data_IF_342235018999
#
_entry.id   IF_342235018999
#
_cell.length_a   1.000
_cell.length_b   1.000
_cell.length_c   1.000
_cell.angle_alpha   90.00
_cell.angle_beta   90.00
_cell.angle_gamma   90.00
#
_symmetry.space_group_name_H-M   'P 1'
#
loop_
_entity.id
_entity.type
_entity.pdbx_description
1 polymer ?
#
# COMPACT_ATOMS: atom_id res chain seq x y z
N UNK A 1 -46.51 21.02 9.04
CA UNK A 1 -46.45 20.97 7.11
C UNK A 1 -45.03 20.41 6.64
N UNK A 2 -44.49 19.43 6.46
CA UNK A 2 -42.98 19.53 6.36
C UNK A 2 -43.16 19.81 4.68
N UNK A 3 -41.51 20.41 4.79
CA UNK A 3 -40.52 20.60 3.92
C UNK A 3 -39.76 19.89 3.65
N UNK A 4 -39.24 18.67 3.23
CA UNK A 4 -38.40 17.60 2.81
C UNK A 4 -37.49 18.54 1.59
N UNK A 5 -36.29 18.69 2.35
CA UNK A 5 -35.68 19.62 0.99
C UNK A 5 -34.91 17.99 0.61
N UNK A 6 -35.15 17.55 -0.53
CA UNK A 6 -34.22 16.29 -1.00
C UNK A 6 -33.06 17.38 -1.70
N UNK A 7 -31.74 16.76 -1.08
CA UNK A 7 -30.75 17.00 -1.72
C UNK A 7 -30.22 16.28 -2.56
N UNK A 8 -30.44 16.92 -3.77
CA UNK A 8 -29.72 15.37 -4.67
C UNK A 8 -28.39 14.74 -4.71
N UNK A 9 -28.06 14.10 -4.02
CA UNK A 9 -26.70 12.95 -3.62
C UNK A 9 -26.83 12.52 -5.23
N UNK A 10 -25.51 13.52 -5.98
CA UNK A 10 -24.65 12.94 -6.70
C UNK A 10 -23.47 11.96 -6.81
N UNK A 11 -23.98 10.80 -5.83
CA UNK A 11 -24.08 10.01 -6.60
C UNK A 11 -24.30 9.67 -7.79
N UNK A 12 -22.32 9.32 -8.01
CA UNK A 12 -22.19 8.80 -9.62
C UNK A 12 -23.15 7.03 -9.14
N UNK A 13 -24.24 6.93 -9.75
CA UNK A 13 -24.56 5.69 -9.90
C UNK A 13 -23.76 5.36 -11.14
N UNK A 14 -22.83 3.84 -10.69
CA UNK A 14 -22.53 3.18 -11.99
C UNK A 14 -23.52 3.15 -13.12
N UNK A 15 -23.28 4.27 -14.02
CA UNK A 15 -23.93 4.34 -15.20
C UNK A 15 -23.20 2.61 -15.86
N UNK A 16 -24.44 1.71 -16.58
CA UNK A 16 -23.88 0.41 -16.66
C UNK A 16 -22.37 0.81 -17.90
N UNK A 17 -21.11 0.97 -17.59
CA UNK A 17 -20.34 0.76 -18.34
C UNK A 17 -20.17 -0.37 -19.17
N UNK A 18 -20.28 -0.52 -20.22
CA UNK A 18 -20.08 -1.49 -20.96
C UNK A 18 -18.51 -2.22 -21.56
N UNK A 19 -17.91 -3.09 -21.61
CA UNK A 19 -17.26 -3.40 -22.57
C UNK A 19 -16.62 -2.78 -23.50
N UNK A 20 -18.04 -2.33 -23.94
CA UNK A 20 -17.46 -1.50 -25.50
C UNK A 20 -17.12 0.23 -24.57
N UNK A 21 -17.46 0.61 -23.82
CA UNK A 21 -17.38 2.29 -23.41
C UNK A 21 -15.42 1.91 -22.98
N UNK A 22 -15.27 1.02 -22.25
CA UNK A 22 -14.13 0.69 -21.56
C UNK A 22 -13.05 0.92 -22.78
N UNK A 23 -13.38 -0.43 -23.56
CA UNK A 23 -12.36 -0.40 -25.03
C UNK A 23 -12.34 1.05 -25.44
N UNK A 24 -13.47 1.86 -26.05
CA UNK A 24 -13.17 3.39 -26.29
C UNK A 24 -12.90 4.16 -25.87
N UNK A 25 -12.57 4.82 -24.19
CA UNK A 25 -12.41 5.72 -23.63
C UNK A 25 -10.63 4.69 -23.55
N UNK A 26 -10.29 3.53 -23.44
CA UNK A 26 -8.67 3.39 -23.44
C UNK A 26 -7.95 3.53 -24.97
N UNK A 27 -9.14 3.89 -25.90
CA UNK A 27 -8.73 4.19 -27.25
C UNK A 27 -8.54 5.81 -27.02
N UNK A 28 -9.32 6.44 -26.37
CA UNK A 28 -9.43 8.06 -26.59
C UNK A 28 -8.18 8.07 -25.95
N UNK A 29 -8.19 7.93 -25.07
CA UNK A 29 -7.01 8.21 -23.75
C UNK A 29 -5.86 7.80 -24.41
N UNK A 30 -5.59 7.03 -25.28
CA UNK A 30 -4.26 6.55 -25.67
C UNK A 30 -3.50 5.38 -25.08
N UNK A 31 -4.39 5.13 -23.85
CA UNK A 31 -3.58 3.93 -23.09
C UNK A 31 -3.98 2.70 -24.52
N UNK A 32 -4.74 2.45 -24.82
CA UNK A 32 -4.25 1.71 -26.17
C UNK A 32 -2.87 1.27 -26.51
N UNK A 33 -2.48 2.44 -26.82
CA UNK A 33 -0.88 2.65 -27.58
C UNK A 33 0.22 2.19 -26.77
N UNK A 34 0.01 2.56 -25.30
CA UNK A 34 0.81 2.46 -24.07
C UNK A 34 1.11 0.65 -23.27
N UNK A 35 -0.49 0.26 -24.21
CA UNK A 35 -0.90 -0.96 -23.17
C UNK A 35 -1.05 -2.25 -24.42
N UNK A 36 0.02 -2.39 -25.21
CA UNK A 36 -0.75 -3.14 -26.33
C UNK A 36 -1.22 -4.24 -25.99
N UNK A 37 -1.40 -5.25 -24.99
CA UNK A 37 -1.02 -6.54 -24.59
C UNK A 37 -2.47 -6.80 -23.53
N UNK A 38 -2.90 -5.70 -23.09
CA UNK A 38 -4.10 -5.19 -21.70
C UNK A 38 -5.48 -5.11 -22.75
N UNK A 39 -6.30 -6.62 -22.43
CA UNK A 39 -7.31 -6.21 -22.74
C UNK A 39 -8.44 -5.23 -21.92
N UNK A 40 -8.49 -4.16 -22.77
CA UNK A 40 -9.76 -3.08 -21.79
C UNK A 40 -11.17 -3.23 -21.69
N UNK A 41 -11.16 -4.51 -23.20
CA UNK A 41 -12.66 -4.69 -23.23
C UNK A 41 -13.32 -5.55 -21.28
N UNK A 42 -12.29 -6.46 -20.71
CA UNK A 42 -12.33 -7.08 -19.41
C UNK A 42 -11.96 -5.90 -18.16
N UNK A 43 -12.69 -5.29 -18.12
CA UNK A 43 -12.67 -4.62 -16.57
C UNK A 43 -13.53 -5.00 -15.34
N UNK A 44 -13.32 -4.50 -14.04
CA UNK A 44 -14.31 -4.64 -12.95
C UNK A 44 -14.66 -3.19 -12.47
N UNK A 45 -14.35 -2.32 -13.10
CA UNK A 45 -14.68 -1.17 -13.06
C UNK A 45 -14.92 -0.07 -14.66
N UNK A 46 -14.98 1.82 -14.13
CA UNK A 46 -15.48 2.30 -15.08
C UNK A 46 -13.97 2.68 -15.42
N UNK A 47 -13.26 2.97 -16.19
CA UNK A 47 -12.14 2.80 -16.92
C UNK A 47 -11.66 4.61 -16.64
N UNK A 48 -12.83 5.42 -16.42
CA UNK A 48 -12.69 6.87 -16.01
C UNK A 48 -12.10 7.35 -14.90
N UNK A 49 -12.36 6.09 -13.88
CA UNK A 49 -12.59 6.30 -12.61
C UNK A 49 -10.66 6.15 -12.58
N UNK A 50 -9.89 5.80 -13.33
CA UNK A 50 -8.71 5.47 -12.80
C UNK A 50 -7.78 6.95 -13.91
N UNK A 51 -6.97 7.28 -13.21
CA UNK A 51 -6.51 8.60 -13.52
C UNK A 51 -4.95 8.50 -13.43
N UNK A 52 -4.00 9.05 -14.71
CA UNK A 52 -2.70 9.69 -14.98
C UNK A 52 -2.22 9.82 -13.59
N UNK A 53 -1.33 9.48 -12.80
CA UNK A 53 -0.29 9.92 -11.75
C UNK A 53 0.66 11.27 -12.68
N UNK A 54 0.88 11.59 -13.73
CA UNK A 54 1.48 12.50 -14.23
C UNK A 54 2.63 11.66 -15.23
N UNK A 55 2.45 10.23 -15.26
CA UNK A 55 4.17 9.49 -15.31
C UNK A 55 3.93 8.81 -16.36
N UNK A 56 4.67 8.13 -17.36
CA UNK A 56 4.25 7.15 -17.82
C UNK A 56 4.60 5.83 -17.08
N UNK A 57 4.19 4.66 -18.27
CA UNK A 57 4.54 2.89 -17.53
C UNK A 57 5.95 2.91 -17.17
N UNK A 58 6.30 2.40 -16.22
CA UNK A 58 7.69 2.07 -15.35
C UNK A 58 8.29 3.36 -15.61
N UNK A 59 8.26 4.60 -15.39
CA UNK A 59 8.63 5.91 -15.31
C UNK A 59 9.30 6.27 -13.88
N UNK A 60 8.42 5.34 -12.99
CA UNK A 60 8.64 5.11 -11.57
C UNK A 60 9.36 3.48 -11.64
N UNK A 61 10.24 3.58 -12.03
CA UNK A 61 11.16 2.23 -11.73
C UNK A 61 10.67 1.15 -10.62
N UNK A 62 10.47 0.11 -10.93
CA UNK A 62 10.84 -0.98 -9.73
C UNK A 62 11.99 -1.85 -9.58
N UNK A 63 12.41 -2.11 -8.34
CA UNK A 63 13.55 -2.90 -7.77
C UNK A 63 13.53 -4.28 -8.43
N UNK A 64 14.08 -4.85 -9.55
CA UNK A 64 13.99 -6.26 -9.06
C UNK A 64 15.46 -6.91 -8.88
N UNK A 65 15.34 -8.24 -8.28
CA UNK A 65 16.56 -8.85 -8.10
C UNK A 65 17.07 -7.90 -6.81
N UNK A 66 16.53 -7.13 -5.44
CA UNK A 66 17.31 -6.43 -4.59
C UNK A 66 18.11 -7.46 -3.66
N UNK A 67 19.11 -6.72 -3.64
CA UNK A 67 20.70 -7.10 -2.75
C UNK A 67 19.97 -6.62 -1.49
N UNK A 68 20.97 -7.57 -0.72
CA UNK A 68 21.07 -7.68 0.45
C UNK A 68 22.38 -7.30 1.40
N UNK A 69 22.31 -7.01 2.90
CA UNK A 69 23.19 -7.51 3.64
C UNK A 69 22.61 -7.79 4.87
N UNK A 70 23.43 -8.19 5.70
CA UNK A 70 23.22 -8.40 7.27
C UNK A 70 22.49 -7.25 7.92
N UNK A 71 21.41 -7.06 8.73
CA UNK A 71 20.85 -5.94 9.33
C UNK A 71 22.42 -5.41 10.30
N UNK A 72 22.83 -5.77 10.71
CA UNK A 72 23.53 -5.50 11.61
C UNK A 72 25.66 -4.22 10.93
N UNK A 73 25.10 -4.63 9.97
CA UNK A 73 25.93 -3.95 8.89
C UNK A 73 25.99 -3.03 8.32
N UNK A 74 24.50 -2.50 8.15
CA UNK A 74 23.60 -1.29 7.46
C UNK A 74 24.31 -0.31 8.91
N UNK A 75 24.66 0.88 8.22
CA UNK A 75 25.16 2.08 8.67
C UNK A 75 24.16 3.24 7.62
N UNK A 76 23.41 3.17 6.92
CA UNK A 76 22.94 3.74 6.09
C UNK A 76 21.38 4.44 6.45
N UNK A 77 20.68 3.41 7.06
CA UNK A 77 19.35 3.37 7.70
C UNK A 77 19.21 4.32 9.40
N UNK A 78 18.67 5.31 9.12
CA UNK A 78 18.39 5.84 10.56
C UNK A 78 17.48 4.99 11.66
N UNK A 79 17.57 4.84 12.79
CA UNK A 79 17.27 3.94 13.91
C UNK A 79 15.91 3.93 13.67
N UNK A 80 14.62 5.09 13.45
CA UNK A 80 13.49 4.97 13.37
C UNK A 80 12.59 4.67 12.07
N UNK A 81 13.35 5.09 10.87
CA UNK A 81 12.95 4.74 9.67
C UNK A 81 12.36 3.61 9.62
N UNK A 82 11.13 3.69 8.89
CA UNK A 82 9.96 2.89 8.97
C UNK A 82 10.63 1.80 7.36
N UNK A 83 10.65 0.47 8.38
CA UNK A 83 10.95 -0.95 7.07
C UNK A 83 9.89 -1.64 6.93
N UNK A 84 9.06 -1.87 5.55
CA UNK A 84 8.42 -3.48 5.57
C UNK A 84 9.29 -4.46 5.52
N UNK A 85 8.63 -5.66 6.65
CA UNK A 85 9.29 -6.72 7.27
C UNK A 85 8.77 -7.43 6.73
N UNK A 86 9.85 -9.49 6.17
CA UNK A 86 8.75 -10.17 5.88
C UNK A 86 9.38 -10.94 6.50
N UNK A 87 8.98 -12.35 7.28
CA UNK A 87 9.08 -13.45 8.16
C UNK A 87 8.74 -14.43 7.65
N UNK A 88 9.58 -15.89 7.38
CA UNK A 88 9.25 -17.03 7.01
C UNK A 88 10.64 -17.87 7.34
N UNK A 89 10.48 -19.27 7.54
CA UNK A 89 11.13 -20.08 7.91
C UNK A 89 12.40 -20.01 8.84
N UNK A 90 12.15 -18.93 9.46
CA UNK A 90 13.04 -18.59 10.74
C UNK A 90 14.22 -17.22 10.46
N UNK A 91 13.86 -17.14 8.96
CA UNK A 91 14.61 -15.73 8.71
C UNK A 91 13.63 -14.50 8.23
N UNK A 92 14.57 -13.48 8.07
CA UNK A 92 13.43 -11.80 8.06
C UNK A 92 14.28 -11.08 6.91
N UNK A 93 13.90 -10.67 6.38
CA UNK A 93 14.11 -9.47 5.49
C UNK A 93 13.50 -7.84 5.42
N UNK A 94 13.70 -7.34 5.33
CA UNK A 94 13.39 -5.71 5.97
C UNK A 94 14.00 -4.82 4.11
N UNK A 95 12.93 -4.01 3.88
CA UNK A 95 12.49 -3.43 2.67
C UNK A 95 12.04 -2.13 3.24
N UNK A 96 13.06 -1.26 3.09
CA UNK A 96 13.26 0.40 3.70
C UNK A 96 12.26 1.28 2.73
N UNK A 97 11.55 1.77 3.38
CA UNK A 97 10.38 2.81 2.57
C UNK A 97 11.40 3.72 2.13
N UNK A 98 12.47 4.30 2.74
CA UNK A 98 13.28 5.19 1.60
C UNK A 98 13.41 4.94 0.31
N UNK A 99 13.74 3.67 -0.10
CA UNK A 99 13.48 3.03 -1.05
C UNK A 99 12.43 3.18 -2.17
N UNK A 100 11.47 2.43 -1.17
CA UNK A 100 9.92 2.51 -1.73
C UNK A 100 9.15 3.08 -1.81
N UNK A 101 9.29 4.45 -1.39
CA UNK A 101 9.17 6.16 -1.50
C UNK A 101 9.71 6.63 -3.15
N UNK A 102 10.31 5.85 -3.72
CA UNK A 102 11.09 6.34 -4.96
C UNK A 102 10.70 5.00 -5.94
N UNK A 103 10.35 3.95 -5.53
CA UNK A 103 10.02 2.83 -6.54
C UNK A 103 9.09 2.13 -6.46
N UNK A 104 8.26 2.10 -5.41
CA UNK A 104 6.74 1.43 -4.93
C UNK A 104 7.11 0.10 -5.42
N UNK A 105 7.71 -0.45 -5.87
CA UNK A 105 7.54 -2.00 -6.04
C UNK A 105 9.20 -2.76 -5.99
N UNK A 106 8.99 -3.62 -4.88
CA UNK A 106 10.33 -4.61 -4.96
C UNK A 106 9.79 -5.85 -5.69
N UNK A 107 10.45 -6.59 -6.88
CA UNK A 107 10.16 -8.02 -6.52
C UNK A 107 11.51 -8.99 -6.34
N UNK A 108 11.18 -9.55 -5.42
CA UNK A 108 12.40 -11.05 -4.69
C UNK A 108 11.82 -12.06 -4.61
N UNK A 109 12.71 -12.81 -4.73
CA UNK A 109 12.49 -13.69 -4.16
C UNK A 109 12.72 -14.33 -2.56
N UNK A 110 11.55 -14.77 -1.60
CA UNK A 110 12.60 -14.76 -0.08
C UNK A 110 12.32 -16.35 0.10
N UNK A 111 12.93 -17.05 0.43
CA UNK A 111 12.65 -18.19 1.10
C UNK A 111 11.99 -19.55 -0.42
N UNK A 112 12.48 -19.44 -1.37
CA UNK A 112 11.61 -20.05 -2.76
C UNK A 112 10.49 -19.28 -2.66
N UNK A 113 10.06 -18.49 -2.44
CA UNK A 113 8.49 -17.68 -2.57
C UNK A 113 8.87 -16.19 -2.91
N UNK A 114 8.46 -16.42 -4.70
CA UNK A 114 8.03 -14.76 -5.48
C UNK A 114 7.17 -13.95 -4.85
N UNK A 115 7.86 -13.22 -4.52
CA UNK A 115 7.30 -11.63 -3.65
C UNK A 115 7.14 -10.46 -4.34
N UNK A 116 5.93 -9.45 -3.88
CA UNK A 116 6.20 -8.44 -4.70
C UNK A 116 5.70 -7.30 -3.37
N UNK A 117 6.70 -6.68 -2.75
CA UNK A 117 6.86 -5.83 -1.71
C UNK A 117 6.50 -4.46 -1.90
N UNK A 118 5.54 -3.61 -1.58
CA UNK A 118 4.34 -2.57 -2.45
C UNK A 118 4.53 -1.73 -1.37
N UNK A 119 4.51 -0.46 -1.64
CA UNK A 119 4.34 1.25 -0.80
C UNK A 119 3.80 1.55 -1.54
N UNK A 120 2.27 2.33 -1.34
CA UNK A 120 1.87 3.58 -2.22
C UNK A 120 1.83 4.70 -1.10
N UNK A 121 2.70 5.55 -1.33
CA UNK A 121 3.16 6.82 -0.45
C UNK A 121 1.73 7.54 -0.24
N UNK A 122 0.84 8.00 -1.47
CA UNK A 122 -0.44 8.63 -1.51
C UNK A 122 -1.31 8.01 -0.65
N UNK A 123 -1.46 6.44 -0.46
CA UNK A 123 -2.37 5.63 0.68
C UNK A 123 -1.34 5.31 1.62
N UNK A 124 -0.20 5.86 1.79
CA UNK A 124 0.48 5.12 3.02
C UNK A 124 0.33 3.74 3.35
N UNK A 125 -0.10 2.96 2.03
CA UNK A 125 -0.40 1.49 2.35
C UNK A 125 0.69 0.70 2.09
N UNK A 126 1.19 -0.12 2.70
CA UNK A 126 2.20 -1.20 2.44
C UNK A 126 1.21 -2.85 2.56
N UNK A 127 1.78 -3.57 1.33
CA UNK A 127 1.40 -4.85 1.43
C UNK A 127 2.28 -5.73 0.14
N UNK A 128 2.27 -6.92 0.70
CA UNK A 128 3.44 -7.87 0.36
C UNK A 128 2.66 -8.92 -0.15
N UNK A 129 2.23 -8.91 -1.61
CA UNK A 129 1.97 -9.99 -2.78
C UNK A 129 2.78 -11.36 -2.67
N UNK A 130 2.27 -12.69 -2.99
CA UNK A 130 2.88 -13.76 -3.98
C UNK A 130 2.28 -12.99 -5.40
N UNK A 131 3.55 -13.34 -5.95
CA UNK A 131 3.78 -12.55 -7.25
C UNK A 131 3.75 -13.90 -8.49
N UNK A 132 2.97 -15.11 -7.72
CA UNK A 132 2.73 -15.95 -8.64
C UNK A 132 1.67 -16.10 -9.97
N UNK A 133 1.19 -16.17 -10.84
CA UNK A 133 -0.14 -16.48 -11.79
C UNK A 133 -0.04 -17.24 -12.39
N UNK A 134 -1.15 -17.88 -12.40
CA UNK A 134 -1.20 -19.85 -13.15
C UNK A 134 0.11 -20.42 -12.80
N UNK A 135 0.92 -20.46 -11.03
CA UNK A 135 2.28 -21.48 -11.21
C UNK A 135 3.29 -20.78 -11.48
N UNK A 136 3.16 -19.44 -12.41
CA UNK A 136 4.09 -18.96 -12.74
C UNK A 136 4.81 -17.45 -12.25
N UNK A 137 5.97 -17.26 -11.50
CA UNK A 137 6.29 -16.46 -10.97
C UNK A 137 6.29 -15.30 -12.30
N UNK A 138 6.16 -14.09 -11.76
CA UNK A 138 6.00 -12.77 -12.82
C UNK A 138 6.56 -11.77 -12.27
N UNK A 139 6.82 -10.49 -12.70
CA UNK A 139 7.26 -9.01 -12.21
C UNK A 139 6.18 -8.54 -12.24
N UNK A 140 6.26 -7.36 -11.09
CA UNK A 140 5.66 -6.39 -11.35
C UNK A 140 5.80 -5.02 -11.62
N UNK A 141 5.77 -3.87 -12.43
CA UNK A 141 5.72 -2.59 -12.65
C UNK A 141 4.85 -1.84 -12.17
N UNK A 142 5.27 -0.48 -12.28
CA UNK A 142 3.93 0.47 -12.13
C UNK A 142 3.73 0.76 -13.03
N UNK A 143 2.37 1.16 -13.31
CA UNK A 143 1.17 1.96 -14.57
C UNK A 143 1.65 3.50 -15.08
N UNK A 144 2.18 3.97 -13.93
CA UNK A 144 1.59 5.90 -13.57
C UNK A 144 0.43 5.98 -13.91
N UNK A 145 -0.83 4.83 -13.13
CA UNK A 145 -1.98 4.97 -13.30
C UNK A 145 -2.50 5.03 -11.76
N UNK A 146 -3.56 5.82 -11.29
CA UNK A 146 -3.91 5.49 -10.09
C UNK A 146 -5.59 5.40 -10.05
N UNK A 147 -6.33 4.68 -9.01
CA UNK A 147 -7.30 4.57 -9.05
C UNK A 147 -7.65 4.83 -7.64
N UNK A 148 -8.53 6.04 -6.66
CA UNK A 148 -8.59 6.10 -5.52
C UNK A 148 -7.32 7.09 -4.55
N UNK A 149 -6.23 7.18 -5.80
CA UNK A 149 -5.13 7.96 -5.34
C UNK A 149 -4.01 6.61 -5.18
N UNK A 150 -4.89 5.15 -4.99
CA UNK A 150 -3.60 3.89 -5.05
C UNK A 150 -3.35 3.28 -6.51
N UNK A 151 -1.60 3.37 -5.79
CA UNK A 151 -0.98 2.57 -6.95
C UNK A 151 -1.68 1.82 -7.45
N UNK A 152 -1.78 1.71 -9.49
CA UNK A 152 -2.30 0.54 -10.33
C UNK A 152 -0.71 0.04 -10.85
N UNK A 153 -0.54 -1.20 -10.21
CA UNK A 153 0.05 -2.44 -10.69
C UNK A 153 0.00 -2.88 -11.87
N UNK A 154 1.08 -3.71 -12.53
CA UNK A 154 0.64 -4.32 -13.74
C UNK A 154 1.86 -5.49 -13.85
N UNK A 155 1.31 -6.73 -14.24
CA UNK A 155 2.31 -7.30 -14.06
C UNK A 155 2.74 -7.62 -15.54
N UNK A 156 4.01 -7.98 -16.34
CA UNK A 156 4.90 -8.33 -17.14
C UNK A 156 4.57 -8.98 -18.40
N UNK A 157 3.83 -10.24 -17.63
CA UNK A 157 3.38 -11.16 -18.48
C UNK A 157 2.17 -11.48 -19.23
N UNK A 158 0.83 -10.81 -18.43
CA UNK A 158 0.04 -10.44 -19.48
C UNK A 158 -0.46 -8.73 -19.77
N UNK A 159 0.14 -8.33 -18.79
CA UNK A 159 -0.10 -7.37 -18.96
C UNK A 159 -1.26 -6.58 -17.84
N UNK A 160 -2.14 -7.31 -17.07
CA UNK A 160 -3.35 -7.20 -16.26
C UNK A 160 -2.72 -6.06 -15.56
N UNK A 161 -3.99 -5.01 -14.91
CA UNK A 161 -3.43 -4.15 -14.15
C UNK A 161 -3.71 -4.64 -13.17
N UNK A 162 -3.54 -4.07 -11.88
CA UNK A 162 -3.47 -5.04 -10.37
C UNK A 162 -3.75 -3.17 -9.57
N UNK A 163 -4.66 -3.28 -8.73
CA UNK A 163 -4.72 -2.68 -7.30
C UNK A 163 -3.48 -3.33 -6.59
N UNK A 164 -3.27 -2.27 -6.14
CA UNK A 164 -2.01 -2.11 -4.94
C UNK A 164 -1.98 -2.47 -3.96
N UNK A 165 -3.70 -1.62 -3.14
CA UNK A 165 -4.26 -1.89 -2.17
C UNK A 165 -5.12 -3.03 -1.45
N UNK A 166 -5.79 -3.91 -2.74
CA UNK A 166 -6.33 -5.19 -2.36
C UNK A 166 -6.10 -6.14 -3.19
N UNK A 167 -5.45 -6.11 -3.95
CA UNK A 167 -4.20 -6.99 -4.80
C UNK A 167 -5.91 -7.57 -5.98
N UNK A 168 -6.36 -6.68 -6.05
CA UNK A 168 -7.22 -7.33 -7.36
C UNK A 168 -7.08 -6.89 -8.58
N UNK A 169 -6.85 -7.97 -9.48
CA UNK A 169 -7.15 -7.73 -10.79
C UNK A 169 -8.44 -6.80 -11.61
N UNK A 170 -7.98 -5.33 -12.02
CA UNK A 170 -9.21 -4.50 -12.22
C UNK A 170 -9.26 -4.20 -13.83
N UNK A 171 -8.02 -4.70 -14.57
CA UNK A 171 -8.41 -4.61 -16.31
C UNK A 171 -7.53 -5.53 -17.02
N UNK A 172 -7.93 -6.30 -18.12
CA UNK A 172 -6.93 -6.93 -18.97
C UNK A 172 -7.32 -8.43 -18.52
N UNK A 173 -6.47 -9.60 -18.74
CA UNK A 173 -6.90 -10.68 -18.81
C UNK A 173 -7.32 -11.36 -17.45
N UNK A 174 -6.33 -11.18 -16.58
CA UNK A 174 -7.05 -11.72 -14.97
C UNK A 174 -7.87 -10.83 -14.54
N UNK A 175 -8.88 -9.52 -15.05
CA UNK A 175 -9.49 -9.22 -14.29
C UNK A 175 -10.56 -10.03 -13.25
N UNK A 176 -10.74 -9.31 -11.93
CA UNK A 176 -11.78 -10.72 -11.26
C UNK A 176 -10.09 -11.57 -10.36
N UNK A 177 -9.00 -11.89 -10.62
CA UNK A 177 -8.37 -12.49 -9.54
C UNK A 177 -8.00 -12.20 -9.02
N UNK A 178 -6.96 -12.23 -7.31
CA UNK A 178 -6.91 -11.70 -6.35
C UNK A 178 -5.84 -12.52 -5.95
N UNK A 179 -4.48 -11.02 -5.64
CA UNK A 179 -3.25 -12.03 -5.07
C UNK A 179 -3.36 -12.10 -4.19
N UNK A 180 -2.56 -13.26 -3.74
CA UNK A 180 -2.43 -13.72 -2.16
C UNK A 180 -1.48 -12.87 -0.89
N UNK A 181 -1.75 -11.92 -0.23
CA UNK A 181 -1.00 -11.14 0.92
C UNK A 181 -0.34 -12.25 1.74
N UNK A 182 1.49 -12.22 1.56
CA UNK A 182 2.11 -12.26 2.08
C UNK A 182 2.37 -11.30 3.62
N UNK A 183 2.03 -12.08 5.02
CA UNK A 183 2.10 -11.69 6.30
C UNK A 183 3.73 -10.63 6.32
N UNK A 184 3.48 -9.45 6.06
CA UNK A 184 4.50 -8.32 6.82
C UNK A 184 3.96 -7.69 7.33
N UNK A 185 4.78 -6.68 7.92
CA UNK A 185 4.98 -5.65 9.15
C UNK A 185 5.49 -4.35 8.65
N UNK A 186 5.06 -3.39 9.10
CA UNK A 186 5.37 -1.88 8.91
C UNK A 186 6.07 -1.21 10.22
N UNK A 187 7.76 -1.53 10.22
CA UNK A 187 8.14 -1.22 11.65
C UNK A 187 9.38 -0.17 11.56
N UNK A 188 9.92 -0.20 12.61
CA UNK A 188 11.38 0.74 12.55
C UNK A 188 12.39 0.03 12.46
N UNK A 189 13.22 0.10 12.01
CA UNK A 189 14.60 -0.10 11.72
C UNK A 189 15.44 -1.00 12.86
N UNK A 190 14.92 0.02 14.27
CA UNK A 190 15.64 -0.30 15.62
C UNK A 190 14.94 -1.89 16.32
N UNK A 191 13.75 -1.78 16.14
CA UNK A 191 12.48 -3.04 16.49
C UNK A 191 13.10 -3.78 15.93
N UNK A 192 13.16 -3.72 14.01
CA UNK A 192 13.76 -4.96 13.47
C UNK A 192 14.93 -5.71 13.57
N UNK A 193 15.77 -4.66 14.08
CA UNK A 193 17.25 -5.50 14.61
C UNK A 193 17.29 -5.94 16.05
N UNK A 194 16.25 -5.72 16.93
CA UNK A 194 15.67 -6.18 18.25
C UNK A 194 15.04 -7.38 17.88
N UNK A 195 13.92 -7.16 16.88
CA UNK A 195 13.48 -8.91 16.90
C UNK A 195 14.41 -9.69 15.87
N UNK A 196 15.19 -9.57 14.91
CA UNK A 196 15.63 -10.24 13.90
C UNK A 196 17.46 -9.64 14.13
N UNK A 197 17.98 -9.70 14.92
CA UNK A 197 19.24 -9.34 14.54
C UNK A 197 20.52 -9.73 13.67
N UNK A 198 20.02 -10.86 13.38
CA UNK A 198 20.73 -12.06 12.18
C UNK A 198 19.73 -11.52 11.02
N UNK A 199 18.74 -10.73 11.10
CA UNK A 199 18.08 -10.59 9.45
C UNK A 199 18.90 -9.78 8.94
N UNK A 200 17.91 -9.93 7.20
CA UNK A 200 18.72 -9.13 6.39
C UNK A 200 18.00 -7.70 5.90
N UNK A 201 18.69 -6.22 5.65
CA UNK A 201 18.52 -5.24 5.00
C UNK A 201 18.65 -5.18 3.76
N UNK A 202 17.10 -4.49 2.91
CA UNK A 202 17.79 -4.10 1.63
C UNK A 202 18.80 -3.40 1.25
N UNK A 203 19.96 -3.51 0.96
CA UNK A 203 20.73 -1.88 0.33
C UNK A 203 20.11 -1.34 -0.93
N UNK A 204 20.75 -0.18 -0.95
CA UNK A 204 20.56 0.92 -2.19
C UNK A 204 20.97 0.44 -3.34
N UNK A 205 19.29 0.67 -3.96
CA UNK A 205 19.60 0.43 -5.63
C UNK A 205 21.32 0.90 -6.17
N UNK A 206 21.45 -0.43 -6.79
CA UNK A 206 22.53 0.09 -8.26
C UNK A 206 24.02 0.65 -6.89
N UNK A 207 23.80 -0.01 -5.98
CA UNK A 207 24.99 0.54 -4.62
C UNK A 207 24.90 2.08 -4.88
N UNK A 208 24.18 2.90 -4.63
CA UNK A 208 23.77 4.32 -4.68
C UNK A 208 22.80 4.73 -3.44
N UNK A 209 23.24 5.35 -2.14
CA UNK A 209 22.40 5.95 -1.29
C UNK A 209 22.00 7.44 -1.73
N UNK A 210 22.59 7.61 -2.39
CA UNK A 210 22.59 9.15 -2.60
C UNK A 210 21.37 9.63 -2.89
N UNK A 211 20.40 10.90 -1.96
CA UNK A 211 18.91 11.01 -2.66
C UNK A 211 17.87 10.28 -1.97
N UNK A 212 18.20 8.63 -1.58
CA UNK A 212 16.97 7.97 -0.64
C UNK A 212 17.23 8.63 1.01
N UNK A 213 16.16 8.33 1.15
CA UNK A 213 15.76 9.08 2.69
C UNK A 213 15.35 10.56 2.92
N UNK A 214 15.31 11.18 1.47
CA UNK A 214 14.06 12.52 0.97
C UNK A 214 13.34 12.19 0.54
N UNK A 215 12.33 12.63 1.28
CA UNK A 215 11.05 12.34 1.06
C UNK A 215 10.17 13.71 -0.35
N UNK A 216 9.71 13.08 -1.13
CA UNK A 216 9.03 14.28 -1.86
C UNK A 216 7.53 14.55 -1.56
N UNK A 217 7.27 14.20 -0.63
CA UNK A 217 5.77 14.42 -0.40
C UNK A 217 5.54 14.91 0.73
N UNK A 218 6.47 16.16 1.17
CA UNK A 218 6.89 16.55 2.67
C UNK A 218 5.24 17.70 2.61
N UNK A 219 4.91 16.99 4.31
CA UNK A 219 3.93 17.76 4.95
C UNK A 219 2.57 17.08 4.30
N UNK A 220 2.70 15.52 3.27
CA UNK A 220 1.81 15.36 2.91
C UNK A 220 0.19 14.58 3.55
N UNK A 221 1.07 13.96 4.69
CA UNK A 221 0.04 13.07 5.87
C UNK A 221 -0.54 14.32 7.42
N UNK A 222 -0.02 15.75 6.68
CA UNK A 222 -0.66 16.77 7.46
C UNK A 222 -1.66 17.80 6.76
N UNK A 223 -1.53 17.31 5.22
CA UNK A 223 -2.41 18.29 4.42
C UNK A 223 -3.49 17.84 4.65
N UNK A 224 -4.39 18.85 3.60
CA UNK A 224 -6.55 18.88 4.49
C UNK A 224 -6.94 18.22 3.36
N UNK A 225 -6.59 17.94 2.43
CA UNK A 225 -6.85 17.31 0.99
C UNK A 225 -5.92 15.79 0.41
N UNK A 226 -6.31 14.62 0.53
CA UNK A 226 -5.32 13.63 -0.50
C UNK A 226 -5.24 14.18 -2.13
N UNK A 227 -3.98 14.15 -2.39
CA UNK A 227 -3.19 14.43 -3.32
C UNK A 227 -4.02 13.33 -4.88
N UNK A 228 -4.14 13.84 -5.74
CA UNK A 228 -4.92 13.34 -7.07
C UNK A 228 -5.77 11.72 -6.60
N UNK A 229 -6.72 12.77 -5.97
CA UNK A 229 -8.20 11.69 -5.03
C UNK A 229 -8.96 12.63 -5.73
N UNK A 230 -10.35 11.62 -6.46
CA UNK A 230 -11.72 12.55 -7.08
C UNK A 230 -12.31 12.17 -5.89
N UNK A 231 -12.51 11.27 -5.49
CA UNK A 231 -13.89 10.40 -4.67
C UNK A 231 -14.21 12.22 -3.67
N UNK A 232 -15.32 11.79 -2.60
CA UNK A 232 -15.48 11.81 -1.72
C UNK A 232 -14.86 11.18 -0.43
N UNK A 233 -14.93 12.59 1.00
CA UNK A 233 -14.76 11.91 1.96
C UNK A 233 -15.23 12.73 3.34
N UNK A 234 -15.91 11.10 3.28
CA UNK A 234 -16.83 11.55 4.84
C UNK A 234 -16.75 10.78 5.91
N UNK A 235 -15.79 11.13 7.01
CA UNK A 235 -15.76 10.65 7.72
C UNK A 235 -14.92 11.38 9.23
N UNK A 236 -14.99 10.49 10.62
CA UNK A 236 -15.19 10.96 11.70
C UNK A 236 -13.61 11.65 12.35
N UNK A 237 -12.49 11.17 11.28
CA UNK A 237 -11.30 11.64 11.07
C UNK A 237 -10.60 12.34 9.74
N UNK A 238 -9.61 13.25 9.96
CA UNK A 238 -9.48 13.55 8.77
C UNK A 238 -8.81 12.33 7.59
N UNK A 239 -9.49 12.92 6.15
CA UNK A 239 -8.66 12.11 5.34
C UNK A 239 -7.20 11.51 5.27
N UNK A 240 -6.34 12.30 5.95
CA UNK A 240 -4.52 11.90 5.67
C UNK A 240 -4.87 11.53 7.02
N UNK A 241 -5.30 11.00 8.08
CA UNK A 241 -5.06 10.34 9.27
C UNK A 241 -5.01 9.16 8.82
N UNK A 242 -4.18 8.56 10.02
CA UNK A 242 -3.63 6.89 9.74
C UNK A 242 -4.83 6.11 10.57
N UNK A 243 -5.00 4.86 9.62
CA UNK A 243 -6.08 3.61 10.11
C UNK A 243 -5.17 2.30 10.08
N UNK A 244 -5.19 1.71 10.90
CA UNK A 244 -4.83 0.45 10.94
C UNK A 244 -5.82 -0.84 10.79
N UNK A 245 -5.76 -1.13 9.50
CA UNK A 245 -6.83 -1.72 8.73
C UNK A 245 -6.47 -3.81 8.63
N UNK A 246 -7.87 -3.82 9.82
CA UNK A 246 -7.42 -5.21 10.57
C UNK A 246 -8.79 -5.86 9.43
N UNK A 247 -8.30 -7.18 8.47
CA UNK A 247 -9.47 -7.33 7.70
C UNK A 247 -10.23 -6.38 7.05
N UNK A 248 -11.83 -6.13 7.21
CA UNK A 248 -12.45 -5.48 7.04
C UNK A 248 -12.80 -3.83 8.14
N UNK A 249 -12.37 -3.97 9.17
CA UNK A 249 -11.98 -2.86 10.09
C UNK A 249 -11.16 -2.14 10.09
N UNK A 250 -11.38 -0.49 10.22
CA UNK A 250 -10.42 0.13 10.23
C UNK A 250 -10.37 0.95 12.08
N UNK A 251 -9.39 0.85 12.51
CA UNK A 251 -8.71 1.71 13.75
C UNK A 251 -7.39 2.87 13.86
N UNK A 252 -8.79 4.00 14.50
CA UNK A 252 -7.99 5.63 14.04
C UNK A 252 -6.39 4.76 14.82
N UNK A 253 -5.00 5.18 13.84
CA UNK A 253 -3.78 5.69 15.00
C UNK A 253 -4.09 6.27 16.00
N UNK A 254 -4.41 7.21 15.75
CA UNK A 254 -4.43 8.71 16.86
C UNK A 254 -5.28 8.10 18.28
N UNK A 255 -6.37 6.77 18.44
CA UNK A 255 -6.95 6.66 19.03
C UNK A 255 -6.07 5.28 19.95
N UNK A 256 -5.60 4.39 18.77
CA UNK A 256 -4.42 3.41 19.50
C UNK A 256 -3.12 4.01 19.84
N UNK A 257 -2.52 5.28 19.59
CA UNK A 257 -1.83 6.11 20.20
C UNK A 257 -1.94 6.24 22.03
N UNK A 258 -3.15 6.36 22.16
CA UNK A 258 -3.66 6.58 23.58
C UNK A 258 -3.64 5.50 24.37
N UNK A 259 -4.26 5.14 24.13
CA UNK A 259 -4.39 3.58 24.90
C UNK A 259 -3.64 2.45 24.46
N UNK A 260 -2.62 2.56 23.50
CA UNK A 260 -1.43 1.51 23.56
C UNK A 260 -1.72 0.23 23.10
N UNK A 261 -2.61 -0.15 23.72
CA UNK A 261 -3.15 -1.53 23.90
C UNK A 261 -4.70 -2.10 23.82
N UNK A 262 -5.58 -2.10 22.58
CA UNK A 262 -6.81 -2.52 22.37
C UNK A 262 -6.73 -3.98 22.60
N UNK A 263 -7.51 -4.50 22.89
CA UNK A 263 -8.18 -6.22 22.80
C UNK A 263 -9.50 -5.99 23.31
N UNK A 264 -10.09 -7.02 21.64
CA UNK A 264 -11.74 -6.59 21.56
C UNK A 264 -11.61 -7.87 20.38
N UNK A 265 -12.81 -9.00 20.56
CA UNK A 265 -13.10 -9.90 19.70
C UNK A 265 -11.88 -11.15 19.01
N UNK A 266 -11.52 -11.21 20.11
CA UNK A 266 -9.91 -12.38 20.19
C UNK A 266 -8.58 -11.39 19.29
N UNK A 267 -8.99 -10.18 19.18
CA UNK A 267 -7.81 -9.41 18.20
C UNK A 267 -7.26 -8.23 19.34
N UNK A 268 -5.51 -8.22 19.21
CA UNK A 268 -5.51 -7.16 20.03
C UNK A 268 -4.30 -6.63 18.84
N UNK A 269 -4.61 -5.19 19.42
CA UNK A 269 -3.64 -4.46 18.51
C UNK A 269 -2.93 -3.22 19.81
N UNK A 270 -0.96 -3.45 19.47
CA UNK A 270 -0.48 -2.39 20.15
C UNK A 270 0.18 -1.84 19.27
N UNK A 271 0.02 -0.38 20.07
CA UNK A 271 0.28 0.60 19.33
C UNK A 271 2.26 0.73 20.05
N UNK A 272 3.16 1.18 19.61
CA UNK A 272 4.27 1.54 20.14
C UNK A 272 5.06 2.95 19.86
N UNK A 273 5.27 3.29 19.98
CA UNK A 273 6.15 4.73 19.95
C UNK A 273 7.96 4.30 19.22
N UNK A 274 8.13 5.12 18.28
CA UNK A 274 9.27 5.50 17.70
C UNK A 274 9.84 4.84 16.31
N UNK A 275 8.46 4.97 15.96
CA UNK A 275 8.94 4.78 13.74
C UNK A 275 8.54 6.22 13.16
N UNK A 276 9.42 6.54 12.49
CA UNK A 276 8.94 8.14 11.79
C UNK A 276 8.20 7.99 10.70
N UNK A 277 7.39 9.06 10.79
CA UNK A 277 6.44 8.76 9.08
C UNK A 277 7.49 9.04 7.71
N UNK A 278 7.19 8.84 6.76
CA UNK A 278 7.86 8.61 5.64
C UNK A 278 7.32 10.69 4.89
N UNK A 279 6.38 10.27 5.74
CA UNK A 279 5.21 11.27 4.31
C UNK A 279 5.39 12.49 5.19
N UNK A 280 6.04 12.80 6.26
CA UNK A 280 6.05 14.28 7.16
C UNK A 280 7.22 15.18 6.85
N UNK A 281 8.24 15.21 7.11
CA UNK A 281 9.35 15.89 6.87
C UNK A 281 10.07 15.21 5.60
N UNK A 282 11.13 16.78 5.42
CA UNK A 282 11.73 16.59 3.85
C UNK A 282 12.71 15.95 3.69
N UNK A 283 13.35 14.93 5.03
CA UNK A 283 14.30 13.74 5.46
C UNK A 283 13.48 13.23 6.55
N UNK A 284 13.27 12.01 5.95
CA UNK A 284 12.24 10.71 6.24
C UNK A 284 12.95 10.38 7.65
N UNK A 285 14.27 10.73 8.64
CA UNK A 285 14.77 10.33 9.54
C UNK A 285 14.49 11.50 10.34
N UNK A 286 13.80 12.43 10.14
CA UNK A 286 13.37 13.67 10.71
C UNK A 286 11.61 13.73 10.72
N UNK A 287 11.03 12.59 10.14
CA UNK A 287 9.89 12.73 10.43
C UNK A 287 9.29 12.42 11.83
N UNK A 288 7.68 13.07 12.14
CA UNK A 288 7.17 12.83 13.36
C UNK A 288 7.20 11.09 13.47
N UNK A 289 6.54 11.18 14.79
CA UNK A 289 6.89 9.73 15.48
C UNK A 289 5.55 8.83 14.89
N UNK A 290 4.74 8.21 14.61
CA UNK A 290 3.15 7.51 14.23
C UNK A 290 3.31 6.48 14.83
N UNK A 291 4.47 5.56 15.87
CA UNK A 291 4.66 4.30 16.33
C UNK A 291 4.69 3.07 15.40
N UNK A 292 4.82 2.23 15.41
CA UNK A 292 4.49 0.70 15.88
C UNK A 292 3.26 -0.24 16.09
N UNK A 293 2.67 -0.78 15.30
CA UNK A 293 1.81 -1.56 15.17
C UNK A 293 2.36 -2.97 15.21
N UNK A 294 2.00 -3.61 15.93
CA UNK A 294 1.75 -5.10 15.91
C UNK A 294 0.04 -5.37 16.35
N UNK A 295 -0.52 -6.48 15.18
CA UNK A 295 -1.38 -7.20 15.72
C UNK A 295 -1.44 -8.44 15.43
N UNK A 296 -2.56 -9.13 16.58
CA UNK A 296 -2.29 -10.36 16.61
C UNK A 296 -4.06 -11.18 16.99
N UNK A 297 -4.09 -12.06 16.93
CA UNK A 297 -5.28 -12.87 17.00
C UNK A 297 -5.04 -14.28 17.77
N UNK A 298 -6.02 -14.34 18.92
CA UNK A 298 -5.91 -15.25 19.88
C UNK A 298 -6.70 -16.62 19.26
N UNK A 299 -5.64 -17.53 19.01
CA UNK A 299 -5.73 -19.41 18.43
C UNK A 299 -5.43 -20.24 19.52
N UNK A 300 -6.07 -21.17 20.02
CA UNK A 300 -5.51 -21.87 21.01
C UNK A 300 -5.28 -21.77 22.45
N UNK A 301 -5.73 -20.20 23.03
CA UNK A 301 -5.32 -19.58 23.95
C UNK A 301 -3.47 -18.61 23.77
N UNK A 302 -3.08 -19.07 22.34
CA UNK A 302 -2.05 -18.42 22.39
C UNK A 302 -2.21 -17.12 21.24
N UNK A 303 -1.56 -16.21 21.65
CA UNK A 303 -1.81 -14.72 20.66
C UNK A 303 -0.58 -14.83 19.30
N UNK A 304 -1.23 -14.73 18.24
CA UNK A 304 -0.51 -15.20 16.81
C UNK A 304 -0.77 -13.53 16.14
N UNK A 305 0.56 -13.66 15.29
CA UNK A 305 0.41 -12.53 14.29
C UNK A 305 -0.30 -12.83 13.13
N UNK A 306 -1.23 -11.38 13.08
CA UNK A 306 -2.04 -11.63 11.56
C UNK A 306 -1.57 -10.65 10.99
N UNK A 307 -1.90 -10.78 9.46
CA UNK A 307 -1.87 -9.85 8.38
C UNK A 307 -2.63 -8.21 8.76
N UNK A 308 -1.80 -6.90 9.06
CA UNK A 308 -2.81 -5.49 8.84
C UNK A 308 -2.03 -5.01 7.57
N UNK A 309 -2.66 -3.60 7.65
CA UNK A 309 -2.23 -3.12 6.58
C UNK A 309 -1.94 -1.38 7.94
N UNK A 310 -1.37 -0.73 7.56
CA UNK A 310 -1.58 0.80 7.60
C UNK A 310 -1.94 1.50 6.42
N UNK A 311 -2.42 2.28 6.67
CA UNK A 311 -3.12 3.20 5.28
C UNK A 311 -3.67 4.39 5.51
N UNK A 312 -4.04 5.36 5.07
CA UNK A 312 -4.80 6.75 5.37
C UNK A 312 -6.36 5.96 5.12
N UNK A 313 -7.12 7.13 5.83
CA UNK A 313 -8.61 7.08 6.42
C UNK A 313 -9.41 7.11 4.66
N UNK A 314 -8.74 7.89 4.08
CA UNK A 314 -9.63 8.16 2.89
C UNK A 314 -9.71 6.75 1.62
N UNK A 315 -8.64 6.06 1.75
CA UNK A 315 -8.02 5.05 0.99
C UNK A 315 -8.88 3.72 1.83
N UNK A 316 -8.64 3.55 2.69
CA UNK A 316 -9.78 2.77 3.27
C UNK A 316 -11.30 3.06 3.05
N UNK A 317 -11.58 4.24 3.41
CA UNK A 317 -13.42 4.58 2.63
C UNK A 317 -13.36 4.18 1.07
N UNK A 318 -12.77 4.72 0.86
CA UNK A 318 -12.72 4.22 -0.72
C UNK A 318 -12.33 2.92 -1.07
N UNK A 319 -12.16 2.18 -0.77
CA UNK A 319 -12.39 0.83 -1.16
C UNK A 319 -12.70 -0.07 0.09
N UNK A 320 -13.24 0.23 1.19
CA UNK A 320 -14.28 -0.18 2.03
C UNK A 320 -15.29 0.53 2.90
N UNK A 321 -16.68 1.65 1.75
CA UNK A 321 -17.43 2.34 1.23
C UNK A 321 -18.01 1.94 2.95
N UNK A 322 -18.22 1.13 2.87
CA UNK A 322 -19.87 0.93 4.15
C UNK A 322 -18.67 0.18 5.19
N UNK A 323 -17.38 0.32 5.74
CA UNK A 323 -16.76 -0.20 6.45
C UNK A 323 -16.98 1.18 7.48
N UNK A 324 -16.44 0.69 8.89
CA UNK A 324 -16.58 1.96 10.21
C UNK A 324 -14.83 2.01 10.14
N UNK A 325 -14.13 3.48 10.78
CA UNK A 325 -13.19 3.23 11.73
C UNK A 325 -13.79 3.49 12.69
N UNK A 326 -13.15 2.78 13.65
CA UNK A 326 -13.13 3.13 15.14
C UNK A 326 -12.27 4.18 15.55
N UNK A 327 -12.48 4.64 16.65
CA UNK A 327 -12.03 6.16 16.80
C UNK A 327 -12.10 6.32 18.66
N UNK A 328 -12.76 5.17 19.18
CA UNK A 328 -13.19 5.34 20.83
C UNK A 328 -13.68 4.33 21.10
#
# INVERSE_FOLDING_TARGET
MSFIIASALNTFAAENFTAKDNKQWAEDSGWFYEWQNTDFSKASLNLREIMSGGVAKDAIRSIDNPEFTAVKNDKDITKFEPVITVFKNGKAKAYPLRYLTRHEIVNDIFEDQPIAVTFCPLCNSSVVFERVLDGVPVEFGTTGKLHNSDLVMYDRKTQTWWQQYNGMGIVGELTGAKLKVVPSRLESLTLFKQRFPNGEIMTAPNGNSSGYGHNPYTRYDSSEAPFLYRGDYEGKIPALARVVVVGNVGYALSYLSKIETLEKDNIRITWQAGQNSALDSAQISNGKDVGNIVVQQKQDDKWQNIPYMVSFAFAFKAFNPDQEIITE
#
